data_IF_247081905817
#
_entry.id   IF_247081905817
#
_cell.length_a   1.000
_cell.length_b   1.000
_cell.length_c   1.000
_cell.angle_alpha   90.00
_cell.angle_beta   90.00
_cell.angle_gamma   90.00
#
_symmetry.space_group_name_H-M   'P 1'
#
loop_
_entity.id
_entity.type
_entity.pdbx_description
1 polymer ?
#
# COMPACT_ATOMS: atom_id res chain seq x y z
N UNK A 1 22.39 35.43 10.83
CA UNK A 1 23.09 35.70 9.63
C UNK A 1 23.32 36.31 9.03
N UNK A 2 24.84 36.70 8.50
CA UNK A 2 25.11 37.48 7.15
C UNK A 2 25.13 36.72 6.13
N UNK A 3 25.42 37.69 4.92
CA UNK A 3 25.28 37.25 3.61
C UNK A 3 26.26 35.79 3.21
N UNK A 4 27.35 35.83 3.72
CA UNK A 4 28.62 34.82 3.95
C UNK A 4 28.08 33.78 4.17
N UNK A 5 26.97 33.50 5.40
CA UNK A 5 26.66 32.32 6.18
C UNK A 5 26.00 31.57 5.00
N UNK A 6 25.12 32.10 3.73
CA UNK A 6 24.06 31.46 2.57
C UNK A 6 25.19 31.58 2.01
N UNK A 7 25.85 32.46 1.08
CA UNK A 7 26.28 32.66 -0.46
C UNK A 7 27.50 31.68 -0.38
N UNK A 8 28.13 32.33 0.91
CA UNK A 8 29.89 32.02 0.65
C UNK A 8 30.47 33.19 0.40
N UNK A 9 32.08 32.71 0.89
CA UNK A 9 32.96 33.70 1.10
C UNK A 9 33.81 34.58 -0.57
N UNK A 10 34.08 33.09 -0.68
CA UNK A 10 34.65 33.17 -2.26
C UNK A 10 33.66 32.32 -3.71
N UNK A 11 34.07 32.62 -4.51
CA UNK A 11 32.71 31.89 -5.82
C UNK A 11 31.20 32.10 -5.84
N UNK A 12 30.93 32.64 -5.34
CA UNK A 12 29.10 33.31 -5.10
C UNK A 12 28.91 32.73 -6.90
N UNK A 13 28.43 31.83 -6.72
CA UNK A 13 27.44 31.02 -7.90
C UNK A 13 25.82 31.90 -7.67
N UNK A 14 25.29 32.05 -9.10
CA UNK A 14 24.12 32.48 -9.18
C UNK A 14 22.79 31.34 -9.02
N UNK A 15 22.05 31.51 -7.97
CA UNK A 15 20.66 30.58 -7.81
C UNK A 15 20.54 29.75 -8.60
N UNK A 16 20.84 29.82 -10.03
CA UNK A 16 20.61 28.91 -10.79
C UNK A 16 21.19 27.96 -11.22
N UNK A 17 22.60 28.31 -10.62
CA UNK A 17 23.65 27.27 -10.67
C UNK A 17 23.30 26.25 -9.95
N UNK A 18 23.48 24.62 -9.71
CA UNK A 18 23.41 23.51 -9.13
C UNK A 18 24.39 23.43 -7.94
N UNK A 19 25.73 24.16 -8.36
CA UNK A 19 26.95 23.84 -7.30
C UNK A 19 26.27 24.86 -6.44
N UNK A 20 25.17 26.14 -6.54
CA UNK A 20 25.18 27.37 -6.06
C UNK A 20 24.76 26.70 -4.46
N UNK A 21 25.42 27.38 -3.32
CA UNK A 21 24.68 27.00 -1.88
C UNK A 21 23.39 27.75 -2.32
N UNK A 22 22.52 28.69 -2.67
CA UNK A 22 21.61 29.02 -2.61
C UNK A 22 20.45 28.94 -4.03
N UNK A 23 20.76 27.32 -4.35
CA UNK A 23 20.14 26.97 -5.60
C UNK A 23 18.86 26.40 -4.62
N UNK A 24 17.82 26.40 -5.64
CA UNK A 24 16.45 25.78 -4.89
C UNK A 24 16.40 24.37 -4.15
N UNK A 25 17.57 23.74 -4.47
CA UNK A 25 17.61 22.09 -3.85
C UNK A 25 18.88 22.08 -2.52
N UNK A 26 19.37 23.22 -2.74
CA UNK A 26 20.72 23.26 -1.52
C UNK A 26 19.80 24.28 -0.32
N UNK A 27 19.09 25.03 -0.32
CA UNK A 27 18.25 25.60 0.29
C UNK A 27 18.41 25.01 1.45
N UNK A 28 17.52 23.03 1.84
CA UNK A 28 17.50 22.79 3.14
C UNK A 28 18.72 22.56 3.68
N UNK A 29 19.83 22.70 3.35
CA UNK A 29 21.02 22.33 3.77
C UNK A 29 21.97 23.67 3.92
N UNK A 30 21.90 24.65 3.58
CA UNK A 30 22.24 26.42 3.35
C UNK A 30 21.45 26.42 5.37
N UNK A 31 20.14 26.45 5.20
CA UNK A 31 18.98 26.51 6.48
C UNK A 31 19.67 25.78 7.41
N UNK A 32 19.90 24.39 7.12
CA UNK A 32 20.32 23.38 7.59
C UNK A 32 21.79 23.42 8.63
N UNK A 33 22.38 24.25 8.23
CA UNK A 33 23.92 24.08 8.41
C UNK A 33 23.90 24.97 10.24
N UNK A 34 23.00 26.19 10.30
CA UNK A 34 22.27 26.20 11.37
C UNK A 34 21.10 25.41 12.13
N UNK A 35 19.92 25.41 11.45
CA UNK A 35 18.59 24.68 11.91
C UNK A 35 18.62 23.16 12.69
N UNK A 36 19.67 22.79 11.37
CA UNK A 36 19.99 21.50 12.00
C UNK A 36 21.13 21.02 13.14
N UNK A 37 21.59 21.91 13.66
CA UNK A 37 22.97 22.38 14.57
C UNK A 37 22.36 22.06 15.90
N UNK A 38 22.52 21.25 16.50
CA UNK A 38 21.78 21.03 18.07
C UNK A 38 22.64 22.02 19.10
N UNK A 39 23.94 22.11 18.91
CA UNK A 39 24.65 23.17 19.71
C UNK A 39 23.89 24.64 19.37
N UNK A 40 23.30 25.19 18.10
CA UNK A 40 23.32 26.31 17.92
C UNK A 40 21.72 26.35 18.43
N UNK A 41 21.00 25.69 18.21
CA UNK A 41 19.57 25.32 18.78
C UNK A 41 19.59 25.77 19.66
N UNK A 42 20.07 25.22 20.48
CA UNK A 42 19.61 24.51 22.48
C UNK A 42 20.65 26.56 22.98
N UNK A 43 21.80 26.89 21.88
CA UNK A 43 22.49 28.15 22.35
C UNK A 43 21.03 29.28 22.02
N UNK A 44 20.29 29.28 21.25
CA UNK A 44 19.62 30.52 20.65
C UNK A 44 17.74 30.02 21.11
N UNK A 45 17.16 28.54 22.08
CA UNK A 45 16.15 28.11 22.32
C UNK A 45 15.14 28.08 20.80
N UNK A 46 15.95 27.72 19.75
CA UNK A 46 15.56 27.40 18.63
C UNK A 46 14.84 26.17 18.40
N UNK A 47 13.84 24.94 18.38
CA UNK A 47 13.33 23.70 17.92
C UNK A 47 14.52 22.92 16.87
N UNK A 48 15.34 22.24 17.60
CA UNK A 48 16.18 21.41 16.95
C UNK A 48 15.77 20.35 15.90
N UNK A 49 14.18 20.53 15.56
CA UNK A 49 13.32 18.96 15.17
C UNK A 49 12.75 20.20 13.65
N UNK A 50 13.24 21.22 13.46
CA UNK A 50 12.74 21.86 12.02
C UNK A 50 13.07 21.23 10.66
N UNK A 51 14.21 20.86 10.40
CA UNK A 51 14.89 20.22 9.53
C UNK A 51 14.23 18.99 9.40
N UNK A 52 14.56 17.94 10.69
CA UNK A 52 13.77 16.67 10.29
C UNK A 52 12.67 16.85 9.79
N UNK A 53 11.52 17.38 10.86
CA UNK A 53 9.82 17.49 10.29
C UNK A 53 10.17 17.96 8.98
N UNK A 54 10.81 18.72 8.50
CA UNK A 54 10.52 19.23 6.70
C UNK A 54 11.29 18.49 6.06
N UNK A 55 12.39 17.91 6.62
CA UNK A 55 12.68 16.56 5.28
C UNK A 55 11.90 15.06 5.35
N UNK A 56 11.01 15.05 6.35
CA UNK A 56 9.96 14.19 6.36
C UNK A 56 8.31 14.68 5.81
N UNK A 57 8.27 16.27 5.46
CA UNK A 57 7.31 16.45 4.78
C UNK A 57 7.17 16.37 3.08
N UNK A 58 5.89 16.02 2.41
CA UNK A 58 5.70 16.11 1.32
C UNK A 58 7.19 16.87 0.14
N UNK A 59 7.50 18.16 0.95
CA UNK A 59 8.07 19.06 0.43
C UNK A 59 9.48 18.68 0.16
N UNK A 60 9.86 18.22 1.62
CA UNK A 60 11.29 17.81 1.92
C UNK A 60 11.59 17.07 1.16
N UNK A 61 10.52 15.75 0.95
CA UNK A 61 10.76 14.50 0.38
C UNK A 61 11.23 14.76 -1.30
N UNK A 62 10.23 15.43 -1.95
CA UNK A 62 10.25 16.05 -3.44
C UNK A 62 11.07 16.70 -3.54
N UNK A 63 11.56 17.80 -2.77
CA UNK A 63 12.76 18.78 -2.99
C UNK A 63 14.12 17.07 -2.97
N UNK A 64 14.57 16.52 -2.44
CA UNK A 64 15.15 15.23 -2.18
C UNK A 64 15.60 14.61 -3.21
N UNK A 65 14.26 14.22 -3.60
CA UNK A 65 14.08 13.80 -4.92
C UNK A 65 14.39 14.42 -6.29
N UNK A 66 15.01 15.71 -6.51
CA UNK A 66 15.65 16.41 -7.33
C UNK A 66 14.27 17.80 -7.55
N UNK A 67 13.37 17.45 -7.21
CA UNK A 67 12.38 18.59 -7.76
C UNK A 67 12.25 20.11 -7.15
N UNK A 68 12.90 20.52 -8.20
CA UNK A 68 13.37 22.02 -7.97
C UNK A 68 12.02 23.11 -8.06
N UNK A 69 10.94 22.58 -8.62
CA UNK A 69 9.90 23.61 -8.48
C UNK A 69 9.00 23.24 -7.24
N UNK A 70 9.71 22.06 -5.98
CA UNK A 70 8.84 22.14 -4.65
C UNK A 70 9.73 23.39 -4.39
N UNK A 71 8.42 23.81 -3.03
CA UNK A 71 8.75 24.47 -1.71
C UNK A 71 9.92 24.14 -1.12
N UNK A 72 10.42 25.08 -0.61
CA UNK A 72 11.58 25.19 0.39
C UNK A 72 11.45 25.47 1.33
N UNK A 73 12.65 25.94 2.19
CA UNK A 73 12.81 26.82 3.48
C UNK A 73 12.49 28.39 3.34
N UNK A 74 12.89 28.91 2.34
CA UNK A 74 12.68 30.04 1.56
C UNK A 74 11.49 30.21 0.48
N UNK A 75 10.96 29.42 0.28
CA UNK A 75 9.41 29.26 -0.13
C UNK A 75 8.40 30.09 0.98
N UNK A 76 8.28 29.31 2.24
CA UNK A 76 8.01 29.84 3.81
C UNK A 76 8.11 31.42 4.35
N UNK A 77 9.78 31.26 4.31
CA UNK A 77 10.53 31.96 5.37
C UNK A 77 10.73 33.11 4.80
N UNK A 78 10.89 33.24 3.69
CA UNK A 78 11.49 34.36 2.96
C UNK A 78 13.21 34.12 2.91
N UNK A 79 14.22 34.64 2.25
CA UNK A 79 15.34 34.64 1.95
C UNK A 79 16.43 35.66 2.49
N UNK A 80 15.54 37.17 2.35
CA UNK A 80 16.34 38.35 3.14
C UNK A 80 15.56 39.19 4.07
N UNK A 81 14.75 38.56 3.95
CA UNK A 81 13.74 39.47 4.89
C UNK A 81 13.00 38.43 5.74
N UNK A 82 13.68 37.25 6.33
CA UNK A 82 13.30 36.32 7.23
C UNK A 82 12.73 36.81 8.49
N UNK A 83 11.77 36.85 8.84
CA UNK A 83 11.10 37.13 10.13
C UNK A 83 10.67 36.29 11.05
N UNK A 84 10.12 36.68 12.19
CA UNK A 84 9.99 35.14 13.14
C UNK A 84 8.62 35.25 12.80
N UNK A 85 7.90 34.06 12.91
CA UNK A 85 6.08 34.16 13.17
C UNK A 85 5.11 35.20 13.34
N UNK A 86 5.73 35.67 14.48
CA UNK A 86 5.04 36.37 15.32
C UNK A 86 4.83 37.83 14.59
N UNK A 87 5.93 38.24 14.21
CA UNK A 87 5.77 39.60 13.23
C UNK A 87 4.87 39.41 11.95
N UNK A 88 3.51 40.62 11.78
CA UNK A 88 2.65 40.33 10.72
C UNK A 88 3.17 40.84 9.82
N UNK A 89 4.22 40.96 9.27
CA UNK A 89 4.84 41.02 8.15
C UNK A 89 5.40 39.82 7.62
N UNK A 90 5.64 38.79 8.54
CA UNK A 90 6.37 37.43 8.12
C UNK A 90 5.77 36.96 7.38
N UNK A 91 6.45 36.16 6.07
CA UNK A 91 5.65 35.29 5.31
C UNK A 91 4.94 33.71 6.16
N UNK A 92 5.60 33.72 7.29
CA UNK A 92 4.54 32.77 8.07
C UNK A 92 4.21 33.18 9.00
N UNK A 93 3.31 34.33 8.89
CA UNK A 93 2.33 34.89 10.24
C UNK A 93 0.77 34.38 9.91
N UNK A 94 0.14 33.74 10.78
CA UNK A 94 -0.91 33.08 10.66
C UNK A 94 -2.02 33.99 9.21
N UNK A 95 -1.82 35.26 9.83
CA UNK A 95 -2.51 36.02 8.69
C UNK A 95 -2.11 36.18 7.48
N UNK A 96 -0.93 35.91 7.33
CA UNK A 96 -0.44 35.79 5.59
C UNK A 96 -0.30 34.10 5.48
N UNK A 97 -0.17 33.12 5.70
CA UNK A 97 -0.38 31.53 5.81
C UNK A 97 -0.83 31.31 4.17
N UNK A 98 -2.13 32.13 4.22
CA UNK A 98 -3.28 32.30 3.14
C UNK A 98 -2.34 32.87 1.65
N UNK A 99 -1.93 33.74 1.87
CA UNK A 99 -0.80 34.12 0.97
C UNK A 99 0.07 33.70 0.92
N UNK A 100 1.05 33.06 0.88
CA UNK A 100 2.31 32.26 1.34
C UNK A 100 1.91 30.55 0.95
N UNK A 101 0.65 30.00 1.21
CA UNK A 101 0.68 28.83 0.12
C UNK A 101 0.19 29.13 -0.97
N UNK A 102 -0.92 30.02 -1.08
CA UNK A 102 -1.21 30.10 -2.76
C UNK A 102 -0.43 30.74 -3.23
N UNK A 103 0.68 31.05 -3.17
CA UNK A 103 2.26 31.57 -4.21
C UNK A 103 1.98 30.09 -4.88
N UNK A 104 1.71 28.97 -4.92
CA UNK A 104 1.62 27.74 -5.18
C UNK A 104 0.45 26.68 -5.45
N UNK A 105 -0.08 27.24 -4.33
CA UNK A 105 -1.78 26.46 -4.23
C UNK A 105 -2.89 27.09 -4.73
N UNK A 106 -3.26 27.80 -6.22
CA UNK A 106 -4.17 28.77 -6.36
C UNK A 106 -5.37 28.02 -6.03
N UNK A 107 -6.11 28.57 -5.43
CA UNK A 107 -7.60 28.41 -5.22
C UNK A 107 -7.85 27.37 -3.83
N UNK A 108 -6.87 27.28 -3.09
CA UNK A 108 -6.79 26.52 -1.87
C UNK A 108 -7.52 27.09 -0.64
N UNK A 109 -7.84 28.41 -0.61
CA UNK A 109 -8.79 29.25 -0.03
C UNK A 109 -7.37 29.75 1.05
N UNK A 110 -8.46 29.46 2.51
CA UNK A 110 -7.51 30.12 3.48
C UNK A 110 -7.62 28.58 4.63
N UNK A 111 -8.30 27.75 4.71
CA UNK A 111 -9.28 26.63 6.04
C UNK A 111 -7.53 25.88 5.98
N UNK A 112 -6.67 25.90 4.71
CA UNK A 112 -5.20 25.12 5.28
C UNK A 112 -4.18 25.85 6.19
N UNK A 113 -4.61 27.32 7.09
CA UNK A 113 -4.10 27.69 7.70
C UNK A 113 -4.17 27.21 9.44
N UNK A 114 -4.78 26.28 9.34
CA UNK A 114 -5.43 25.60 10.52
C UNK A 114 -4.37 24.36 11.28
N UNK A 115 -3.33 24.89 11.02
CA UNK A 115 -1.97 23.42 11.66
C UNK A 115 -0.54 23.53 11.29
N UNK A 116 0.11 23.07 12.51
CA UNK A 116 1.51 23.44 12.17
C UNK A 116 1.83 22.72 11.48
N UNK A 117 2.73 23.30 10.66
CA UNK A 117 3.58 23.34 9.12
C UNK A 117 4.65 21.85 9.77
N UNK A 118 5.74 22.42 10.32
CA UNK A 118 6.39 21.56 10.88
C UNK A 118 5.98 20.63 12.29
N UNK A 119 5.92 19.61 11.57
CA UNK A 119 5.36 18.61 13.01
C UNK A 119 6.41 17.40 12.32
N UNK A 120 6.69 16.94 13.23
CA UNK A 120 6.89 15.45 13.03
C UNK A 120 6.61 14.40 13.91
N UNK A 121 6.72 13.04 13.27
CA UNK A 121 5.73 11.96 13.41
C UNK A 121 5.94 11.33 14.93
N UNK A 122 4.34 11.74 15.40
CA UNK A 122 4.26 11.72 17.06
C UNK A 122 5.08 12.89 18.27
N UNK A 123 4.70 13.88 17.28
CA UNK A 123 4.84 14.90 18.20
C UNK A 123 4.05 16.18 17.54
N UNK A 124 3.53 16.87 18.03
CA UNK A 124 2.16 18.23 17.30
C UNK A 124 1.90 17.99 16.02
N UNK A 125 1.43 16.17 16.16
CA UNK A 125 0.40 15.90 14.92
C UNK A 125 -1.14 16.37 15.12
N UNK A 126 -2.09 16.53 14.26
CA UNK A 126 -3.63 16.58 14.38
C UNK A 126 -3.86 14.94 15.27
N UNK A 127 -5.19 15.02 16.27
CA UNK A 127 -5.26 13.32 16.78
C UNK A 127 -5.55 12.74 15.72
N UNK A 128 -6.11 13.04 14.64
CA UNK A 128 -6.73 11.61 13.97
C UNK A 128 -6.10 11.25 13.30
N UNK A 129 -4.35 11.99 12.73
CA UNK A 129 -3.47 11.16 12.10
C UNK A 129 -2.75 10.42 13.52
N UNK A 130 -2.83 10.78 14.36
CA UNK A 130 -2.34 9.82 15.44
C UNK A 130 -2.50 8.84 15.67
N UNK A 131 -4.01 9.17 15.58
CA UNK A 131 -4.53 7.20 16.17
C UNK A 131 -4.54 6.73 14.54
N UNK A 132 -4.84 7.26 13.44
CA UNK A 132 -4.09 6.80 12.08
C UNK A 132 -3.35 5.75 12.28
N UNK A 133 -2.25 6.55 12.49
CA UNK A 133 -1.03 5.89 12.54
C UNK A 133 -0.36 4.38 13.71
N UNK A 134 -1.43 5.10 15.11
CA UNK A 134 -1.59 4.11 15.73
C UNK A 134 -2.23 2.66 15.85
N UNK A 135 -3.08 2.86 14.85
CA UNK A 135 -4.05 1.93 14.31
C UNK A 135 -2.98 0.70 13.37
N UNK A 136 -2.74 1.29 12.49
CA UNK A 136 -1.42 0.41 11.47
C UNK A 136 -0.36 -0.02 11.89
N UNK A 137 0.31 0.83 13.36
CA UNK A 137 1.53 0.46 13.95
C UNK A 137 1.02 -0.68 14.56
N UNK A 138 0.06 -0.83 15.05
CA UNK A 138 -0.66 -2.03 15.64
C UNK A 138 -1.04 -3.43 14.45
N UNK A 139 -1.91 -2.89 13.61
CA UNK A 139 -2.52 -3.56 12.29
C UNK A 139 -1.89 -4.22 11.42
N UNK A 140 -0.51 -3.92 11.25
CA UNK A 140 0.44 -4.31 10.22
C UNK A 140 1.38 -5.28 10.99
N UNK A 141 1.99 -5.26 12.09
CA UNK A 141 2.68 -6.47 12.20
C UNK A 141 1.62 -7.97 12.75
N UNK A 142 0.20 -7.11 13.33
CA UNK A 142 -0.55 -7.73 13.86
C UNK A 142 -1.08 -9.26 12.61
N UNK A 143 -1.23 -8.44 11.70
CA UNK A 143 -2.01 -9.15 10.23
C UNK A 143 -0.88 -9.66 9.53
N UNK A 144 0.42 -8.98 9.67
CA UNK A 144 1.27 -9.90 8.89
C UNK A 144 1.94 -11.22 9.84
N UNK A 145 2.25 -11.09 11.02
CA UNK A 145 2.45 -11.71 11.87
C UNK A 145 1.41 -12.89 11.96
N UNK A 146 0.01 -13.26 12.28
CA UNK A 146 -0.81 -14.01 11.35
C UNK A 146 -0.03 -14.74 10.23
N UNK A 147 -0.47 -13.83 8.86
CA UNK A 147 -0.17 -14.38 7.51
C UNK A 147 0.83 -15.28 7.80
N UNK A 148 2.24 -14.85 8.09
CA UNK A 148 3.44 -15.69 8.59
C UNK A 148 3.31 -17.29 9.36
N UNK A 149 2.59 -16.80 10.42
CA UNK A 149 2.25 -18.04 11.33
C UNK A 149 1.26 -19.10 10.57
N UNK A 150 0.52 -18.50 9.55
CA UNK A 150 -0.66 -19.62 8.90
C UNK A 150 -0.05 -19.75 7.62
N UNK A 151 0.75 -19.06 7.27
CA UNK A 151 1.68 -19.70 5.94
C UNK A 151 2.88 -20.85 6.32
N UNK A 152 3.24 -20.54 7.51
CA UNK A 152 4.54 -21.17 8.23
C UNK A 152 4.33 -22.97 8.59
N UNK A 153 2.77 -22.77 9.04
CA UNK A 153 2.03 -23.99 9.46
C UNK A 153 1.47 -24.98 8.47
N UNK A 154 1.29 -24.52 7.23
CA UNK A 154 0.92 -24.88 6.09
C UNK A 154 2.15 -25.66 5.83
N UNK A 155 3.10 -24.64 5.52
CA UNK A 155 4.16 -25.20 4.81
C UNK A 155 5.00 -26.31 5.19
N UNK A 156 5.13 -26.46 6.77
CA UNK A 156 5.57 -27.32 7.07
C UNK A 156 4.64 -28.81 7.32
N UNK A 157 3.23 -28.25 7.39
CA UNK A 157 2.28 -29.66 7.01
C UNK A 157 2.43 -30.25 5.94
N UNK A 158 2.57 -29.35 4.79
CA UNK A 158 2.75 -29.95 3.29
C UNK A 158 4.02 -30.42 3.60
N UNK A 159 4.56 -29.80 3.48
CA UNK A 159 6.19 -30.37 3.50
C UNK A 159 6.48 -31.87 4.41
N UNK A 160 6.55 -32.05 5.30
CA UNK A 160 6.16 -32.86 6.05
C UNK A 160 5.29 -34.23 5.03
N UNK A 161 3.99 -34.02 4.99
CA UNK A 161 3.50 -34.83 4.24
C UNK A 161 3.82 -34.99 2.71
N UNK A 162 4.49 -34.85 1.86
CA UNK A 162 4.95 -34.55 1.10
C UNK A 162 6.64 -35.54 1.06
N UNK A 163 7.35 -35.14 2.54
CA UNK A 163 8.53 -36.00 2.43
C UNK A 163 8.27 -37.27 3.13
N UNK A 164 7.11 -37.27 3.74
CA UNK A 164 6.94 -38.95 4.22
C UNK A 164 6.59 -39.79 3.07
N UNK A 165 5.67 -39.00 2.11
CA UNK A 165 5.27 -39.73 0.87
C UNK A 165 6.10 -40.13 0.05
N UNK A 166 7.01 -39.60 -0.16
CA UNK A 166 8.21 -39.53 -1.03
C UNK A 166 8.79 -40.77 -0.31
N UNK A 167 8.83 -41.32 1.02
CA UNK A 167 9.72 -42.29 1.61
C UNK A 167 9.08 -43.68 1.74
N UNK A 168 7.72 -43.80 1.42
CA UNK A 168 6.74 -44.72 1.02
C UNK A 168 7.12 -45.45 -0.32
N UNK A 169 6.58 -47.05 -0.17
CA UNK A 169 6.41 -47.40 -2.35
C UNK A 169 5.62 -47.09 -2.82
N UNK A 170 6.44 -46.50 -3.97
CA UNK A 170 5.83 -45.78 -5.49
C UNK A 170 4.49 -46.45 -5.69
N UNK A 171 3.16 -46.46 -5.16
CA UNK A 171 2.05 -46.85 -5.75
C UNK A 171 1.89 -45.60 -6.78
N UNK A 172 2.10 -45.76 -8.17
CA UNK A 172 1.81 -44.81 -9.19
C UNK A 172 0.19 -45.04 -9.54
N UNK A 173 -0.49 -44.16 -8.58
CA UNK A 173 -1.73 -44.06 -8.72
C UNK A 173 -1.72 -42.63 -9.54
N UNK A 174 -1.43 -42.45 -10.90
CA UNK A 174 -2.01 -41.26 -11.87
C UNK A 174 -3.28 -40.90 -11.76
N UNK A 175 -3.67 -39.76 -11.05
CA UNK A 175 -4.83 -39.67 -10.99
C UNK A 175 -5.32 -39.11 -12.24
N UNK A 176 -6.50 -39.62 -12.93
CA UNK A 176 -6.37 -38.48 -14.26
C UNK A 176 -7.32 -38.05 -13.80
N UNK A 177 -6.85 -36.60 -14.39
CA UNK A 177 -7.71 -35.40 -14.59
C UNK A 177 -8.91 -35.51 -14.33
N UNK A 178 -9.72 -34.96 -13.47
CA UNK A 178 -10.91 -34.67 -13.62
C UNK A 178 -11.06 -33.30 -13.96
N UNK A 179 -11.89 -33.10 -14.91
CA UNK A 179 -11.76 -32.05 -16.35
C UNK A 179 -11.86 -30.37 -14.89
N UNK A 180 -11.02 -29.77 -14.45
CA UNK A 180 -10.93 -28.78 -14.21
C UNK A 180 -11.65 -28.10 -14.46
N UNK A 181 -12.58 -27.02 -13.70
CA UNK A 181 -13.40 -25.84 -13.91
C UNK A 181 -12.59 -24.62 -14.17
N UNK A 182 -13.35 -24.26 -15.07
CA UNK A 182 -12.46 -22.78 -15.59
C UNK A 182 -12.63 -22.19 -13.95
N UNK A 183 -11.70 -21.50 -13.47
CA UNK A 183 -11.60 -20.86 -11.92
C UNK A 183 -11.17 -19.08 -12.42
N UNK A 184 -10.64 -18.63 -13.53
CA UNK A 184 -10.85 -17.56 -14.18
C UNK A 184 -10.87 -17.19 -15.30
N UNK A 185 -11.96 -16.78 -15.48
CA UNK A 185 -12.38 -16.14 -17.44
C UNK A 185 -11.78 -15.16 -17.88
N UNK A 186 -11.87 -14.95 -19.42
CA UNK A 186 -10.60 -14.45 -19.55
C UNK A 186 -10.66 -12.63 -19.58
N UNK A 187 -11.55 -12.61 -19.37
CA UNK A 187 -11.83 -11.12 -18.71
C UNK A 187 -10.69 -10.53 -17.62
N UNK A 188 -11.56 -11.49 -16.88
CA UNK A 188 -10.69 -11.69 -15.30
C UNK A 188 -9.35 -11.68 -15.60
N UNK A 189 -8.57 -12.39 -16.17
CA UNK A 189 -7.31 -12.95 -16.48
C UNK A 189 -6.92 -11.30 -16.82
N UNK A 190 -6.95 -10.64 -17.84
CA UNK A 190 -7.04 -9.64 -18.42
C UNK A 190 -6.93 -8.12 -17.28
N UNK A 191 -8.08 -8.04 -16.32
CA UNK A 191 -7.99 -7.78 -15.57
C UNK A 191 -7.15 -7.66 -14.18
N UNK A 192 -6.89 -8.85 -14.02
CA UNK A 192 -5.72 -9.07 -13.14
C UNK A 192 -4.66 -8.73 -13.66
N UNK A 193 -4.19 -9.22 -15.07
CA UNK A 193 -2.77 -9.13 -15.65
C UNK A 193 -2.40 -7.26 -15.58
N UNK A 194 -3.83 -6.81 -15.57
CA UNK A 194 -3.35 -4.94 -15.64
C UNK A 194 -3.15 -4.95 -14.55
N UNK A 195 -3.99 -5.17 -13.25
CA UNK A 195 -3.59 -4.98 -11.88
C UNK A 195 -3.00 -4.94 -11.52
N UNK A 196 -1.23 -6.17 -11.43
CA UNK A 196 -0.34 -6.42 -11.74
C UNK A 196 0.40 -5.30 -12.08
N UNK A 197 0.57 -4.92 -13.25
CA UNK A 197 1.41 -4.19 -13.44
C UNK A 197 1.12 -2.72 -13.29
N UNK A 198 -0.31 -2.44 -12.87
CA UNK A 198 0.08 -1.41 -12.18
C UNK A 198 0.30 -0.86 -10.70
N UNK A 199 -0.17 -2.27 -10.33
CA UNK A 199 0.11 -2.41 -8.58
C UNK A 199 1.98 -2.22 -8.53
N UNK A 200 2.16 -3.09 -9.20
CA UNK A 200 3.62 -2.88 -8.66
C UNK A 200 4.40 -1.53 -9.09
N UNK A 201 4.17 -0.74 -10.27
CA UNK A 201 4.16 0.23 -10.78
C UNK A 201 3.86 1.04 -9.87
N UNK A 202 2.52 1.57 -9.22
CA UNK A 202 2.53 2.45 -7.70
C UNK A 202 3.39 2.19 -6.63
N UNK A 203 3.38 0.53 -6.27
CA UNK A 203 4.39 0.35 -4.99
C UNK A 203 5.76 0.99 -5.34
N UNK A 204 6.73 0.67 -6.35
CA UNK A 204 7.63 1.49 -6.80
C UNK A 204 7.83 2.47 -6.86
N UNK A 205 7.07 3.51 -7.59
CA UNK A 205 7.22 4.36 -7.74
C UNK A 205 6.72 5.58 -6.32
N UNK A 206 5.90 4.68 -5.39
CA UNK A 206 5.38 5.48 -4.30
C UNK A 206 6.11 5.00 -2.95
N UNK A 207 6.77 4.19 -3.14
CA UNK A 207 7.70 3.83 -1.82
C UNK A 207 9.40 4.79 -2.37
N UNK A 208 9.73 4.78 -3.65
CA UNK A 208 10.78 5.59 -4.16
C UNK A 208 10.72 7.20 -3.81
N UNK A 209 9.83 7.56 -3.97
CA UNK A 209 9.35 9.22 -3.11
C UNK A 209 9.72 8.93 -1.42
N UNK A 210 9.56 7.92 -0.92
CA UNK A 210 9.53 8.21 0.72
C UNK A 210 11.04 7.91 1.02
N UNK A 211 11.78 7.20 0.31
CA UNK A 211 13.22 6.59 0.16
C UNK A 211 13.79 6.44 -0.76
N UNK A 212 14.21 7.92 -1.24
CA UNK A 212 15.14 8.45 -2.19
C UNK A 212 16.76 8.19 -2.45
N UNK A 213 17.08 8.17 -1.29
CA UNK A 213 18.44 7.73 -1.35
C UNK A 213 18.49 6.29 -1.16
N UNK A 214 17.86 4.95 -1.45
CA UNK A 214 18.14 3.81 -1.41
C UNK A 214 18.40 3.33 -2.83
N UNK A 215 19.18 2.47 -2.66
CA UNK A 215 19.72 2.14 -4.02
C UNK A 215 18.93 1.70 -5.40
N UNK A 216 17.49 1.04 -4.64
CA UNK A 216 17.14 0.53 -6.10
C UNK A 216 15.46 1.83 -5.96
N UNK A 217 15.65 3.19 -5.52
CA UNK A 217 15.16 4.12 -5.56
C UNK A 217 15.25 5.08 -6.75
N UNK A 218 17.25 4.78 -6.55
CA UNK A 218 17.97 5.68 -7.22
C UNK A 218 17.94 5.76 -8.63
N UNK A 219 17.72 4.87 -9.56
CA UNK A 219 17.23 4.90 -11.12
C UNK A 219 16.30 5.48 -11.90
N UNK A 220 15.34 5.77 -10.87
CA UNK A 220 13.76 7.08 -10.98
C UNK A 220 13.53 7.97 -10.57
N UNK A 221 14.54 8.38 -9.48
CA UNK A 221 15.36 9.63 -9.06
C UNK A 221 16.20 10.29 -9.88
N UNK A 222 16.91 9.66 -10.64
CA UNK A 222 18.45 10.02 -11.48
C UNK A 222 17.48 10.65 -12.58
N UNK A 223 16.26 9.91 -13.10
CA UNK A 223 15.70 10.32 -13.87
C UNK A 223 14.08 11.24 -14.02
N UNK A 224 13.93 12.04 -11.96
CA UNK A 224 13.33 12.46 -11.73
C UNK A 224 13.53 14.07 -12.53
N UNK A 225 14.84 14.45 -12.29
CA UNK A 225 15.48 15.82 -13.28
C UNK A 225 14.16 16.92 -13.13
N UNK A 226 13.84 17.75 -14.40
CA UNK A 226 13.09 18.32 -14.45
C UNK A 226 11.56 18.47 -14.76
N UNK A 227 11.40 16.78 -15.03
CA UNK A 227 10.15 16.90 -15.91
C UNK A 227 9.72 15.65 -14.85
N UNK A 228 9.58 16.09 -13.68
CA UNK A 228 8.94 14.82 -12.12
C UNK A 228 8.13 13.82 -12.78
N UNK A 229 8.94 12.65 -13.52
CA UNK A 229 8.74 11.75 -14.16
C UNK A 229 8.26 10.78 -12.99
N UNK A 230 8.54 10.21 -12.04
CA UNK A 230 7.99 9.33 -11.34
C UNK A 230 6.85 9.36 -10.86
N UNK A 231 6.23 11.20 -10.54
CA UNK A 231 5.13 11.47 -10.08
C UNK A 231 4.09 11.28 -11.25
N UNK A 232 4.60 11.67 -12.73
CA UNK A 232 3.89 11.06 -13.59
C UNK A 232 3.60 10.06 -13.75
N UNK A 233 4.35 8.57 -13.52
CA UNK A 233 3.78 7.70 -13.66
C UNK A 233 3.49 7.24 -12.44
N UNK A 234 3.34 7.34 -11.49
CA UNK A 234 2.84 7.17 -10.72
C UNK A 234 1.31 7.10 -10.60
N UNK A 235 0.72 8.59 -11.07
CA UNK A 235 -0.53 8.80 -11.32
C UNK A 235 -1.27 8.38 -12.16
N UNK A 236 -0.43 8.13 -13.11
CA UNK A 236 -0.92 7.35 -14.57
C UNK A 236 -1.33 5.62 -14.06
N UNK A 237 -0.37 5.45 -13.36
CA UNK A 237 -0.49 3.83 -12.51
C UNK A 237 -1.69 4.32 -11.61
N UNK A 238 -2.18 4.99 -11.06
CA UNK A 238 -3.36 4.91 -10.16
C UNK A 238 -4.30 5.15 -11.22
N UNK A 239 -4.08 5.75 -11.93
CA UNK A 239 -5.70 6.37 -13.35
C UNK A 239 -6.33 4.98 -13.46
N UNK A 240 -4.99 4.37 -13.84
CA UNK A 240 -5.05 2.65 -14.86
C UNK A 240 -6.06 1.88 -13.54
N UNK A 241 -5.64 1.85 -11.89
CA UNK A 241 -6.31 1.23 -11.11
C UNK A 241 -7.58 1.76 -11.03
N UNK A 242 -7.75 2.75 -10.60
CA UNK A 242 -9.29 3.32 -10.92
C UNK A 242 -9.95 3.06 -11.96
N UNK A 243 -9.54 3.32 -12.87
CA UNK A 243 -10.21 2.57 -13.93
C UNK A 243 -10.92 1.26 -14.00
N UNK A 244 -9.53 0.54 -13.83
CA UNK A 244 -10.01 -0.95 -13.41
C UNK A 244 -10.54 -1.41 -12.51
N UNK A 245 -10.88 -0.66 -11.47
CA UNK A 245 -12.04 -1.08 -10.67
C UNK A 245 -13.13 -0.52 -11.12
N UNK A 246 -13.21 0.56 -11.80
CA UNK A 246 -14.98 1.05 -12.24
C UNK A 246 -15.24 -0.35 -13.20
N UNK A 247 -14.33 -0.59 -14.09
CA UNK A 247 -14.71 -1.79 -14.99
C UNK A 247 -14.98 -2.93 -14.48
N UNK A 248 -14.31 -3.34 -13.56
CA UNK A 248 -15.05 -4.32 -12.80
C UNK A 248 -15.60 -4.13 -12.41
N UNK A 249 -16.73 -3.06 -11.67
CA UNK A 249 -17.81 -3.07 -10.87
C UNK A 249 -18.86 -3.15 -12.18
N UNK A 250 -18.69 -2.46 -13.20
CA UNK A 250 -19.82 -2.48 -14.35
C UNK A 250 -19.54 -3.86 -15.33
N UNK A 251 -18.53 -4.81 -15.12
CA UNK A 251 -18.33 -6.00 -15.79
C UNK A 251 -19.31 -7.33 -14.67
N UNK A 252 -19.09 -7.09 -13.60
CA UNK A 252 -20.00 -7.37 -12.20
C UNK A 252 -21.35 -7.22 -12.28
N UNK A 253 -21.82 -5.70 -12.92
CA UNK A 253 -23.89 -5.40 -13.43
C UNK A 253 -24.12 -5.85 -14.31
N UNK A 254 -22.64 -5.96 -15.30
CA UNK A 254 -23.30 -6.19 -16.66
C UNK A 254 -23.51 -7.35 -17.26
N UNK A 255 -22.57 -8.38 -16.44
CA UNK A 255 -22.56 -9.86 -17.15
C UNK A 255 -22.86 -10.82 -16.08
N UNK A 256 -23.97 -11.14 -16.50
CA UNK A 256 -24.80 -12.22 -15.45
C UNK A 256 -23.63 -13.38 -14.88
N UNK A 257 -22.47 -14.14 -16.21
CA UNK A 257 -21.54 -15.59 -15.45
C UNK A 257 -20.71 -14.70 -14.37
N UNK A 258 -20.34 -13.78 -14.95
CA UNK A 258 -19.15 -12.88 -14.05
C UNK A 258 -19.48 -12.66 -12.55
N UNK A 259 -20.89 -11.79 -12.58
CA UNK A 259 -21.75 -11.71 -11.38
C UNK A 259 -21.98 -13.10 -10.19
N UNK A 260 -22.57 -14.10 -11.06
CA UNK A 260 -22.52 -15.32 -10.18
C UNK A 260 -21.51 -16.26 -9.87
N UNK A 261 -20.11 -15.68 -10.10
CA UNK A 261 -18.87 -16.07 -9.93
C UNK A 261 -18.37 -15.39 -8.61
N UNK A 262 -19.05 -14.31 -9.07
CA UNK A 262 -18.67 -12.75 -8.33
C UNK A 262 -19.13 -13.19 -6.76
N UNK A 263 -20.58 -13.49 -6.58
CA UNK A 263 -21.63 -13.81 -5.55
C UNK A 263 -20.90 -15.33 -4.77
N UNK A 264 -20.12 -15.63 -5.21
CA UNK A 264 -20.05 -17.25 -4.26
C UNK A 264 -18.40 -16.38 -3.32
N UNK A 265 -17.82 -15.13 -3.83
CA UNK A 265 -16.47 -14.05 -3.32
C UNK A 265 -17.36 -13.51 -1.88
N UNK A 266 -18.82 -13.51 -1.89
CA UNK A 266 -19.56 -13.05 -0.69
C UNK A 266 -19.25 -13.82 0.69
N UNK A 267 -18.27 -12.87 1.91
CA UNK A 267 -18.32 -13.73 2.84
C UNK A 267 -19.48 -13.99 3.45
N UNK A 268 -19.41 -15.19 4.13
CA UNK A 268 -20.75 -16.17 4.76
C UNK A 268 -19.89 -16.10 6.34
N UNK A 269 -21.14 -16.08 7.17
CA UNK A 269 -20.82 -16.43 8.95
C UNK A 269 -19.57 -18.33 8.76
N UNK A 270 -20.42 -18.86 7.96
CA UNK A 270 -19.62 -20.00 8.03
C UNK A 270 -17.85 -19.94 7.20
N UNK A 271 -17.42 -18.91 6.97
CA UNK A 271 -16.00 -19.09 6.52
C UNK A 271 -15.01 -17.94 7.70
N UNK A 272 -15.74 -17.67 8.78
CA UNK A 272 -15.19 -17.63 10.01
C UNK A 272 -14.77 -19.00 10.67
N UNK A 273 -15.89 -19.59 10.80
CA UNK A 273 -15.24 -21.19 11.11
C UNK A 273 -14.21 -22.05 10.17
N UNK A 274 -14.11 -21.20 9.20
CA UNK A 274 -13.49 -22.18 7.90
C UNK A 274 -12.11 -21.58 8.36
N UNK A 275 -12.04 -19.94 9.04
CA UNK A 275 -10.72 -19.55 9.27
C UNK A 275 -10.39 -20.38 10.68
N UNK A 276 -11.12 -19.87 11.68
CA UNK A 276 -10.93 -20.91 12.65
C UNK A 276 -10.03 -22.01 12.51
N UNK A 277 -11.22 -23.01 11.97
CA UNK A 277 -10.87 -24.44 11.66
C UNK A 277 -9.86 -25.03 11.13
N UNK A 278 -9.52 -23.82 9.99
CA UNK A 278 -8.13 -24.07 8.92
C UNK A 278 -7.24 -23.92 9.18
N UNK A 279 -7.14 -22.70 10.50
CA UNK A 279 -5.83 -22.05 11.42
C UNK A 279 -5.40 -22.66 12.07
N UNK A 280 -6.03 -23.52 12.85
CA UNK A 280 -6.17 -24.83 14.26
C UNK A 280 -5.56 -26.04 13.57
N UNK A 281 -6.21 -26.36 12.48
CA UNK A 281 -5.40 -27.39 11.32
C UNK A 281 -3.74 -26.92 10.42
N UNK A 282 -3.97 -26.19 10.60
CA UNK A 282 -2.34 -25.73 10.00
C UNK A 282 -1.11 -25.32 10.89
N UNK A 283 -1.98 -25.29 12.13
CA UNK A 283 -0.95 -24.89 13.17
C UNK A 283 -0.55 -26.44 14.08
N UNK A 284 -1.14 -27.64 13.56
CA UNK A 284 -1.37 -28.92 14.22
C UNK A 284 -2.26 -28.88 15.47
N UNK A 285 -2.82 -28.00 15.83
CA UNK A 285 -3.53 -27.86 17.09
C UNK A 285 -5.11 -28.80 16.79
N UNK A 286 -5.50 -29.15 15.39
CA UNK A 286 -6.38 -29.74 15.35
C UNK A 286 -5.98 -31.09 14.04
N UNK A 287 -6.25 -32.27 14.27
CA UNK A 287 -6.49 -33.08 13.42
C UNK A 287 -7.00 -33.95 12.12
N UNK A 288 -8.51 -33.20 12.14
CA UNK A 288 -9.25 -33.20 11.36
C UNK A 288 -8.99 -32.32 10.22
N UNK A 289 -9.62 -32.58 8.74
CA UNK A 289 -9.12 -31.73 8.00
C UNK A 289 -10.48 -30.95 7.92
N UNK A 290 -10.31 -29.63 7.87
CA UNK A 290 -11.84 -28.91 8.28
C UNK A 290 -12.73 -28.89 6.66
N UNK A 291 -13.80 -28.63 6.17
CA UNK A 291 -14.51 -28.87 5.54
C UNK A 291 -14.47 -26.92 4.68
N UNK A 292 -13.75 -27.37 3.53
CA UNK A 292 -13.85 -25.77 2.40
C UNK A 292 -14.65 -25.63 1.18
N UNK A 293 -14.99 -24.56 1.38
CA UNK A 293 -16.01 -23.71 0.40
C UNK A 293 -15.07 -24.14 -0.80
N UNK A 294 -15.68 -23.66 -2.23
CA UNK A 294 -15.57 -24.00 -3.47
C UNK A 294 -14.36 -22.77 -3.82
N UNK A 295 -14.82 -21.37 -3.15
CA UNK A 295 -13.79 -20.52 -2.59
C UNK A 295 -13.60 -20.35 -1.60
N UNK A 296 -12.25 -21.37 -1.30
CA UNK A 296 -11.39 -20.81 0.18
C UNK A 296 -12.04 -19.50 0.82
N UNK A 297 -12.42 -19.30 1.89
CA UNK A 297 -11.82 -18.09 3.00
C UNK A 297 -10.52 -17.30 2.78
N UNK A 298 -9.19 -17.92 2.65
CA UNK A 298 -7.94 -17.41 1.54
C UNK A 298 -8.06 -16.44 0.67
N UNK A 299 -8.95 -17.10 0.08
CA UNK A 299 -9.69 -16.27 -1.73
C UNK A 299 -10.44 -14.88 -0.98
N UNK A 300 -11.32 -15.36 -0.59
CA UNK A 300 -12.50 -14.50 -0.43
C UNK A 300 -11.91 -13.12 0.65
N UNK A 301 -11.25 -13.25 1.38
CA UNK A 301 -10.04 -12.50 2.12
C UNK A 301 -8.97 -12.03 1.54
N UNK A 302 -8.66 -12.54 0.31
CA UNK A 302 -7.71 -11.69 -0.37
C UNK A 302 -8.08 -10.80 -1.38
N UNK A 303 -9.51 -11.38 -2.03
CA UNK A 303 -10.39 -10.60 -2.54
C UNK A 303 -11.15 -9.08 -2.21
N UNK A 304 -11.37 -9.00 -1.17
CA UNK A 304 -12.06 -8.24 -0.09
C UNK A 304 -10.95 -7.33 0.44
N UNK A 305 -9.34 -7.57 0.70
CA UNK A 305 -8.69 -7.08 1.43
C UNK A 305 -8.17 -6.10 0.06
N UNK A 306 -7.87 -6.91 -1.19
CA UNK A 306 -8.11 -5.46 -2.04
C UNK A 306 -9.28 -4.87 -2.56
N UNK A 307 -10.23 -5.04 -2.36
CA UNK A 307 -11.06 -4.38 -2.73
C UNK A 307 -11.13 -3.12 -1.90
N UNK A 308 -11.04 -3.49 -0.30
CA UNK A 308 -11.15 -2.27 0.54
C UNK A 308 -9.92 -1.34 0.27
N UNK A 309 -8.83 -2.16 0.06
CA UNK A 309 -7.95 -1.21 -0.44
C UNK A 309 -7.34 -0.41 -1.41
N UNK A 310 -8.03 -0.75 -2.36
CA UNK A 310 -7.90 0.27 -3.52
C UNK A 310 -8.82 1.10 -3.56
N UNK A 311 -10.38 1.23 -2.75
CA UNK A 311 -10.72 2.37 -2.63
C UNK A 311 -10.46 2.86 -1.30
N UNK A 312 -9.83 2.80 -0.64
CA UNK A 312 -9.15 3.54 0.55
C UNK A 312 -7.52 4.50 -0.41
N UNK A 313 -7.08 3.41 -0.96
CA UNK A 313 -5.57 3.96 -1.99
C UNK A 313 -5.99 5.08 -2.98
N UNK A 314 -7.65 4.34 -4.11
CA UNK A 314 -8.12 5.55 -4.51
C UNK A 314 -8.55 6.99 -4.05
N UNK A 315 -9.35 6.64 -3.01
CA UNK A 315 -9.83 8.08 -1.85
C UNK A 315 -8.54 8.91 -1.67
N UNK A 316 -7.64 8.22 -1.01
CA UNK A 316 -6.63 9.15 -0.28
C UNK A 316 -5.72 9.37 -1.82
N UNK A 317 -5.47 8.87 -2.28
CA UNK A 317 -4.75 9.29 -3.33
C UNK A 317 -5.07 10.42 -4.35
N UNK A 318 -6.58 10.49 -4.44
CA UNK A 318 -7.35 11.37 -4.96
C UNK A 318 -7.32 12.81 -4.48
N UNK A 319 -7.50 12.84 -2.93
CA UNK A 319 -6.98 14.11 -2.52
C UNK A 319 -5.57 14.55 -2.59
N UNK A 320 -4.94 13.67 -2.60
CA UNK A 320 -3.53 14.32 -2.68
C UNK A 320 -3.42 14.63 -4.00
N UNK A 321 -3.81 14.11 -5.04
CA UNK A 321 -3.48 14.73 -6.55
C UNK A 321 -4.55 15.63 -6.37
N UNK A 322 -5.33 16.22 -6.50
CA UNK A 322 -6.38 17.25 -6.52
C UNK A 322 -6.50 17.77 -4.77
N UNK A 323 -5.22 18.25 -4.51
CA UNK A 323 -5.01 18.97 -3.48
C UNK A 323 -5.53 20.42 -3.21
N UNK A 324 -5.51 21.19 -4.53
CA UNK A 324 -6.05 22.76 -4.09
C UNK A 324 -7.16 22.32 -3.71
N UNK A 325 -8.02 21.32 -4.57
CA UNK A 325 -9.71 20.79 -4.21
C UNK A 325 -10.08 20.76 -3.44
N UNK A 326 -9.03 19.91 -2.42
CA UNK A 326 -8.77 19.09 -1.37
C UNK A 326 -8.90 20.23 -0.05
N UNK A 327 -7.90 21.16 0.27
CA UNK A 327 -7.18 22.67 0.66
C UNK A 327 -8.55 23.16 0.50
N UNK A 328 -9.17 23.36 -0.43
CA UNK A 328 -10.52 24.37 -0.78
C UNK A 328 -11.78 24.35 0.42
N UNK A 329 -11.83 23.21 0.24
CA UNK A 329 -13.16 22.28 1.22
C UNK A 329 -12.78 21.97 2.61
N UNK A 330 -11.36 21.25 2.41
CA UNK A 330 -11.25 20.63 3.84
C UNK A 330 -9.82 21.39 4.75
N UNK A 331 -9.61 21.14 5.88
CA UNK A 331 -8.66 21.53 6.62
C UNK A 331 -7.77 20.49 6.04
N UNK A 332 -6.22 21.19 6.52
CA UNK A 332 -4.77 20.45 5.84
C UNK A 332 -4.54 18.92 6.50
N UNK A 333 -5.17 19.29 8.00
CA UNK A 333 -4.81 17.49 8.23
C UNK A 333 -5.50 16.70 7.58
N UNK A 334 -6.96 16.80 6.96
CA UNK A 334 -7.42 15.66 6.14
C UNK A 334 -6.00 15.25 4.99
N UNK A 335 -4.80 16.06 4.43
CA UNK A 335 -4.27 15.42 3.69
C UNK A 335 -3.29 15.04 4.34
N UNK A 336 -3.05 15.29 5.61
CA UNK A 336 -2.07 14.98 6.47
C UNK A 336 -2.51 13.30 6.92
N UNK A 337 -3.91 13.25 7.07
CA UNK A 337 -3.95 11.95 7.35
C UNK A 337 -4.07 11.18 5.55
N UNK A 338 -4.68 11.53 5.40
CA UNK A 338 -4.70 10.68 4.01
C UNK A 338 -3.38 10.44 3.53
N UNK A 339 -2.46 11.30 3.57
CA UNK A 339 -0.83 10.62 3.44
C UNK A 339 -0.37 9.58 4.58
N UNK A 340 -0.54 9.34 5.43
CA UNK A 340 -0.36 8.80 6.59
C UNK A 340 -1.29 7.15 6.24
N UNK A 341 -2.72 7.47 5.74
CA UNK A 341 -3.28 6.18 5.81
C UNK A 341 -3.03 5.34 4.14
N UNK A 342 -2.84 6.30 2.91
CA UNK A 342 -1.88 6.28 1.98
C UNK A 342 -0.78 5.48 2.22
N UNK A 343 0.35 6.17 2.69
CA UNK A 343 1.06 5.55 3.09
C UNK A 343 1.53 4.21 3.97
N UNK A 344 0.53 3.67 4.79
CA UNK A 344 0.15 2.53 5.75
C UNK A 344 -0.51 1.88 5.02
N UNK A 345 -1.22 2.13 4.42
CA UNK A 345 -1.92 0.90 3.58
C UNK A 345 -1.36 0.51 2.43
N UNK A 346 -0.45 1.39 1.92
CA UNK A 346 0.21 0.83 1.04
C UNK A 346 0.95 -0.39 1.20
N UNK A 347 1.70 0.01 2.45
CA UNK A 347 2.85 -0.92 3.26
C UNK A 347 1.93 -2.26 3.79
N UNK A 348 1.13 -2.24 3.95
CA UNK A 348 0.15 -3.16 4.31
C UNK A 348 0.19 -4.29 2.68
N UNK A 349 -0.82 -3.36 2.30
CA UNK A 349 -0.93 -4.35 0.79
C UNK A 349 0.06 -4.99 0.34
N UNK A 350 0.97 -4.05 0.06
CA UNK A 350 2.56 -4.80 -0.77
C UNK A 350 2.75 -5.95 0.49
N UNK A 351 2.81 -6.20 2.12
CA UNK A 351 3.43 -6.76 2.59
C UNK A 351 2.81 -7.97 2.67
N UNK A 352 1.26 -7.86 2.58
CA UNK A 352 -0.04 -8.64 2.83
C UNK A 352 0.03 -9.49 0.91
N UNK A 353 0.54 -9.20 -0.18
CA UNK A 353 0.70 -9.79 -1.61
C UNK A 353 2.21 -10.21 -1.31
N UNK A 354 2.92 -9.92 -0.79
CA UNK A 354 3.91 -10.89 -0.52
C UNK A 354 4.41 -11.87 -0.19
N UNK A 355 3.54 -11.87 1.29
CA UNK A 355 4.11 -12.68 2.58
C UNK A 355 2.91 -14.12 2.25
N UNK A 356 1.11 -13.51 1.58
CA UNK A 356 -0.12 -14.19 1.74
C UNK A 356 -0.29 -14.60 0.25
N UNK A 357 -0.03 -13.82 -0.27
CA UNK A 357 -1.03 -13.79 -1.88
C UNK A 357 0.43 -14.55 -2.84
N UNK A 358 1.60 -14.35 -2.62
CA UNK A 358 2.97 -15.10 -3.68
C UNK A 358 3.01 -16.31 -2.51
N UNK A 359 2.64 -16.42 -1.48
CA UNK A 359 2.69 -17.38 -0.99
C UNK A 359 1.46 -18.50 -1.79
N UNK A 360 0.23 -18.20 -1.52
CA UNK A 360 -0.79 -19.22 -2.23
C UNK A 360 -0.80 -19.88 -3.30
N UNK A 361 0.07 -18.85 -4.38
CA UNK A 361 -0.44 -18.51 -5.70
C UNK A 361 1.54 -19.09 -6.18
N UNK A 362 2.51 -19.21 -5.75
CA UNK A 362 3.39 -19.65 -6.30
C UNK A 362 4.00 -20.58 -5.04
N UNK A 363 4.62 -20.39 -3.98
CA UNK A 363 5.26 -20.93 -2.91
C UNK A 363 4.59 -22.23 -1.97
N UNK A 364 3.10 -22.22 -2.37
CA UNK A 364 2.48 -23.52 -1.81
C UNK A 364 2.57 -25.07 -2.29
N UNK A 365 3.28 -25.95 -1.62
CA UNK A 365 3.79 -27.07 -2.43
C UNK A 365 3.33 -27.89 -2.89
N UNK A 366 1.68 -27.92 -3.13
CA UNK A 366 0.74 -28.32 -3.77
C UNK A 366 0.70 -27.71 -5.54
N UNK A 367 0.74 -26.31 -5.64
CA UNK A 367 0.83 -25.84 -6.74
C UNK A 367 2.33 -25.37 -7.11
N UNK A 368 3.29 -25.50 -6.68
CA UNK A 368 4.91 -25.23 -7.07
C UNK A 368 5.47 -25.31 -8.14
N UNK A 369 5.68 -24.65 -9.32
CA UNK A 369 6.28 -23.47 -9.03
C UNK A 369 4.98 -22.41 -8.84
N UNK A 370 3.92 -22.41 -9.62
CA UNK A 370 2.91 -21.46 -9.50
C UNK A 370 1.87 -21.62 -10.17
N UNK A 371 0.37 -21.27 -9.70
CA UNK A 371 -0.82 -21.55 -10.39
C UNK A 371 -1.30 -21.21 -11.44
N UNK A 372 -1.55 -21.77 -12.21
CA UNK A 372 -1.60 -21.65 -13.65
C UNK A 372 -2.87 -20.57 -13.53
N UNK A 373 -4.21 -20.41 -12.87
CA UNK A 373 -4.92 -20.24 -13.39
C UNK A 373 -4.86 -18.94 -13.68
N UNK A 374 -4.68 -17.91 -13.02
CA UNK A 374 -3.83 -16.53 -13.36
C UNK A 374 -3.76 -16.12 -15.03
N UNK A 375 -3.40 -17.65 -15.61
CA UNK A 375 -2.82 -17.23 -17.30
C UNK A 375 -2.98 -18.52 -18.05
N UNK A 376 -4.35 -19.12 -17.79
CA UNK A 376 -4.53 -20.10 -18.18
C UNK A 376 -5.93 -20.35 -18.15
N UNK A 377 -6.48 -19.99 -17.42
CA UNK A 377 -7.91 -20.17 -16.80
C UNK A 377 -7.73 -21.32 -15.83
N UNK A 378 -7.70 -22.10 -16.16
CA UNK A 378 -7.42 -23.86 -14.73
C UNK A 378 -6.11 -23.70 -14.00
N UNK A 379 -6.50 -23.81 -12.46
CA UNK A 379 -5.92 -23.73 -11.53
C UNK A 379 -5.09 -25.28 -11.69
N UNK A 380 -4.03 -25.60 -11.74
CA UNK A 380 -3.19 -27.01 -10.89
C UNK A 380 -3.53 -27.76 -9.30
N UNK A 381 -4.12 -26.94 -8.79
CA UNK A 381 -4.49 -27.50 -7.45
C UNK A 381 -5.51 -28.63 -7.60
N UNK A 382 -5.41 -29.40 -7.14
CA UNK A 382 -6.45 -31.05 -7.07
C UNK A 382 -7.30 -30.48 -6.00
N UNK A 383 -8.62 -30.53 -6.80
CA UNK A 383 -10.14 -30.57 -5.89
C UNK A 383 -9.83 -31.52 -4.80
N UNK A 384 -10.17 -31.43 -3.92
CA UNK A 384 -10.33 -32.66 -2.95
C UNK A 384 -11.67 -32.77 -2.93
N UNK A 385 -12.26 -33.59 -2.55
CA UNK A 385 -13.56 -34.36 -2.78
C UNK A 385 -14.66 -34.10 -2.14
N UNK A 386 -15.63 -32.71 -2.71
CA UNK A 386 -16.51 -32.25 -1.74
C UNK A 386 -17.25 -33.08 -1.13
N UNK A 387 -17.71 -33.70 0.06
CA UNK A 387 -19.12 -34.41 0.22
C UNK A 387 -20.47 -33.17 -0.47
N UNK A 388 -21.06 -33.48 -1.63
CA UNK A 388 -22.00 -32.48 -1.38
C UNK A 388 -23.01 -32.60 -0.44
N UNK A 389 -23.23 -30.73 -0.30
CA UNK A 389 -24.59 -31.23 0.75
C UNK A 389 -25.65 -31.95 -0.02
N UNK A 390 -26.70 -32.61 0.97
CA UNK A 390 -27.44 -33.41 0.56
C UNK A 390 -27.83 -32.72 0.22
N UNK A 391 -28.39 -32.92 -1.11
CA UNK A 391 -30.32 -32.05 -1.44
C UNK A 391 -30.97 -32.76 -0.55
N UNK A 392 -32.16 -31.74 -0.30
CA UNK A 392 -32.89 -32.27 0.32
C UNK A 392 -34.05 -33.09 -0.58
N UNK A 393 -33.55 -34.68 -0.16
CA UNK A 393 -34.86 -35.49 -1.17
C UNK A 393 -34.13 -36.68 -1.77
N UNK A 394 -32.37 -36.85 -1.96
CA UNK A 394 -32.67 -37.96 -2.18
C UNK A 394 -32.48 -38.95 -1.52
N UNK A 395 -33.31 -39.63 -1.37
CA UNK A 395 -33.08 -41.04 -0.50
C UNK A 395 -32.10 -41.95 -0.86
N UNK A 396 -31.08 -42.70 -0.18
CA UNK A 396 -30.60 -43.43 -0.48
C UNK A 396 -30.78 -45.14 -0.60
N UNK A 397 -30.77 -45.15 -1.86
CA UNK A 397 -31.56 -46.61 -1.88
C UNK A 397 -30.81 -47.50 -1.01
N UNK A 398 -31.52 -48.35 0.16
CA UNK A 398 -31.26 -49.79 1.26
C UNK A 398 -31.31 -50.67 -0.26
N UNK A 399 -30.22 -51.14 -0.39
CA UNK A 399 -29.90 -52.53 -0.65
C UNK A 399 -30.03 -53.71 0.45
N UNK A 400 -31.59 -53.90 0.31
CA UNK A 400 -31.65 -55.35 0.67
C UNK A 400 -31.07 -56.37 0.48
N UNK A 401 -30.13 -57.19 0.83
CA UNK A 401 -29.60 -58.19 0.58
C UNK A 401 -30.38 -59.24 0.97
N UNK A 402 -31.18 -60.18 0.23
CA UNK A 402 -32.00 -61.04 0.50
C UNK A 402 -31.55 -62.82 0.34
N UNK A 403 -30.98 -63.12 1.05
CA UNK A 403 -30.34 -64.71 0.82
C UNK A 403 -29.52 -65.46 2.15
N UNK A 404 -30.12 -65.78 2.87
CA UNK A 404 -29.65 -66.40 3.87
C UNK A 404 -30.94 -67.18 4.76
N UNK A 405 -31.54 -67.95 4.16
CA UNK A 405 -32.41 -69.47 5.13
C UNK A 405 -33.27 -70.48 4.19
N UNK A 406 -32.00 -71.54 4.12
CA UNK A 406 -32.52 -72.77 4.06
C UNK A 406 -31.58 -73.77 4.50
#
# INVERSE_FOLDING_TARGET
PVCTDCHGEHGILPKSDTASRVNALAIRDTCGRCHGNLTLSRRFGIPSDRLTSFDASFHGLAAKAGVQSVANCASCHGFHDILPSTDPKSMTHPSKLAATCGSCHPGAGSRFAIGTIHWSEGQQEAEPVRYARLFYLFMIPATIGFMLLHQGGDFIRKFKRLRLAASGPRGVTIALHTESAERMYLPERLQHGALVLSFFTLVWTGFALKYPDTWWAQPLMQLEGPWSLRGWIHRCAGAVMIVLSVIHVITLVANKRLRDHWMELIPRMRDARELIQGTLFRLGLRREVPFRSHHSYIEKMEYWAVAWGTILMGVTGLMLWFNNWSLQYLPKWWLDLATTLHFYEALLATLAIVVWHLYSVIFDPEVYPMDTAWLTGKSVRKESPHPHPATPGEAVPHETNPEQTS
#
